data_IF_951970828989
#
_entry.id   IF_951970828989
#
_cell.length_a   1.000
_cell.length_b   1.000
_cell.length_c   1.000
_cell.angle_alpha   90.00
_cell.angle_beta   90.00
_cell.angle_gamma   90.00
#
_symmetry.space_group_name_H-M   'P 1'
#
loop_
_entity.id
_entity.type
_entity.pdbx_description
1 polymer ?
#
# COMPACT_ATOMS: atom_id res chain seq x y z
N UNK A 1 11.59 -21.11 6.91
CA UNK A 1 10.35 -21.60 7.55
C UNK A 1 9.25 -20.94 7.58
N UNK A 2 9.26 -19.29 8.20
CA UNK A 2 8.26 -18.32 8.18
C UNK A 2 7.23 -17.76 6.73
N UNK A 3 8.44 -18.07 5.39
CA UNK A 3 7.72 -17.70 4.39
C UNK A 3 6.73 -19.00 4.23
N UNK A 4 7.36 -20.34 4.09
CA UNK A 4 5.75 -21.24 4.11
C UNK A 4 4.81 -21.17 4.95
N UNK A 5 4.52 -21.02 6.13
CA UNK A 5 3.58 -20.31 6.80
C UNK A 5 2.66 -19.35 6.26
N UNK A 6 3.57 -18.11 5.47
CA UNK A 6 2.73 -16.70 5.15
C UNK A 6 2.10 -17.35 3.88
N UNK A 7 2.90 -18.01 3.45
CA UNK A 7 2.27 -18.20 1.24
C UNK A 7 0.95 -19.49 2.12
N UNK A 8 0.99 -20.15 2.63
CA UNK A 8 0.20 -21.25 3.13
C UNK A 8 -1.13 -20.26 3.49
N UNK A 9 -1.30 -19.50 4.07
CA UNK A 9 -1.99 -18.74 4.85
C UNK A 9 -2.83 -17.58 3.73
N UNK A 10 -1.83 -17.47 3.09
CA UNK A 10 -1.86 -16.59 1.82
C UNK A 10 -3.38 -17.47 0.71
N UNK A 11 -2.57 -18.82 0.70
CA UNK A 11 -3.77 -19.50 -0.19
C UNK A 11 -4.55 -20.48 0.61
N UNK A 12 -5.17 -20.06 2.00
CA UNK A 12 -6.01 -20.21 2.59
C UNK A 12 -6.83 -19.42 2.39
N UNK A 13 -6.55 -18.26 2.47
CA UNK A 13 -7.22 -17.30 2.86
C UNK A 13 -7.78 -16.93 1.22
N UNK A 14 -6.95 -16.94 -0.08
CA UNK A 14 -7.29 -17.01 -1.65
C UNK A 14 -8.57 -18.02 -1.70
N UNK A 15 -8.51 -19.18 -1.43
CA UNK A 15 -8.89 -20.56 -1.39
C UNK A 15 -10.78 -20.20 -1.01
N UNK A 16 -10.54 -19.64 0.70
CA UNK A 16 -12.12 -19.16 1.09
C UNK A 16 -12.35 -17.96 0.72
N UNK A 17 -11.79 -16.84 -0.08
CA UNK A 17 -12.19 -15.84 -0.68
C UNK A 17 -12.58 -16.37 -2.23
N UNK A 18 -12.21 -17.39 -2.96
CA UNK A 18 -12.79 -17.79 -4.32
C UNK A 18 -13.97 -18.48 -3.71
N UNK A 19 -13.76 -19.32 -3.20
CA UNK A 19 -14.87 -20.99 -2.48
C UNK A 19 -16.21 -19.72 -2.01
N UNK A 20 -16.15 -19.46 -1.37
CA UNK A 20 -17.49 -18.42 -0.58
C UNK A 20 -17.92 -19.55 0.66
N UNK A 21 -16.86 -20.76 0.32
CA UNK A 21 -17.03 -21.83 1.62
C UNK A 21 -16.43 -21.71 2.54
N UNK A 22 -16.51 -21.04 4.19
CA UNK A 22 -16.66 -21.32 5.13
C UNK A 22 -16.85 -20.66 6.07
N UNK A 23 -17.69 -21.06 7.21
CA UNK A 23 -18.75 -20.26 7.96
C UNK A 23 -20.10 -20.27 7.66
N UNK A 24 -20.65 -21.36 7.73
CA UNK A 24 -22.06 -22.27 8.00
C UNK A 24 -22.29 -22.55 9.44
N UNK A 25 -21.88 -21.45 10.43
CA UNK A 25 -22.26 -21.49 11.90
C UNK A 25 -22.88 -19.85 12.33
N UNK A 26 -23.65 -19.77 12.25
CA UNK A 26 -25.14 -18.95 12.99
C UNK A 26 -24.60 -17.22 13.52
N UNK A 27 -23.37 -16.71 13.14
CA UNK A 27 -23.23 -15.20 12.75
C UNK A 27 -22.70 -14.72 11.77
N UNK A 28 -23.51 -15.33 10.44
CA UNK A 28 -23.07 -15.22 8.77
C UNK A 28 -23.50 -12.94 8.70
N UNK A 29 -23.49 -12.52 9.66
CA UNK A 29 -24.37 -11.10 9.65
C UNK A 29 -22.77 -10.21 8.50
N UNK A 30 -21.61 -10.56 8.88
CA UNK A 30 -20.65 -9.78 8.23
C UNK A 30 -19.21 -10.52 8.22
N UNK A 31 -18.67 -11.69 7.20
CA UNK A 31 -17.31 -12.17 7.05
C UNK A 31 -16.76 -10.93 6.65
N UNK A 32 -17.40 -10.24 5.38
CA UNK A 32 -16.59 -9.02 4.93
C UNK A 32 -15.80 -7.99 6.03
N UNK A 33 -16.66 -7.47 6.55
CA UNK A 33 -16.76 -6.38 7.73
C UNK A 33 -15.15 -7.18 9.02
N UNK A 34 -15.62 -8.64 9.16
CA UNK A 34 -14.68 -9.12 10.06
C UNK A 34 -13.42 -9.12 9.70
N UNK A 35 -13.43 -9.55 8.01
CA UNK A 35 -12.48 -9.84 7.40
C UNK A 35 -11.30 -8.46 7.42
N UNK A 36 -12.05 -7.72 6.87
CA UNK A 36 -11.41 -5.88 6.70
C UNK A 36 -11.15 -5.65 7.72
N UNK A 37 -12.03 -5.73 9.13
CA UNK A 37 -11.37 -4.93 10.28
C UNK A 37 -10.17 -5.72 10.36
N UNK A 38 -9.98 -7.07 10.60
CA UNK A 38 -8.83 -7.77 10.79
C UNK A 38 -7.40 -7.51 9.79
N UNK A 39 -7.61 -7.77 8.46
CA UNK A 39 -7.03 -7.12 7.50
C UNK A 39 -6.24 -5.70 7.82
N UNK A 40 -7.14 -4.70 8.19
CA UNK A 40 -6.65 -3.65 8.74
C UNK A 40 -6.31 -3.48 10.56
N UNK A 41 -6.09 -4.34 10.96
CA UNK A 41 -5.21 -4.30 12.31
C UNK A 41 -6.09 -3.71 13.73
N UNK A 42 -7.47 -3.42 13.65
CA UNK A 42 -8.19 -2.77 14.10
C UNK A 42 -8.80 -3.19 15.92
N UNK A 43 -7.99 -2.73 16.44
CA UNK A 43 -8.16 -3.14 17.90
C UNK A 43 -9.87 -4.81 18.16
N UNK A 44 -9.39 -6.00 17.98
CA UNK A 44 -10.11 -7.36 18.56
C UNK A 44 -10.26 -7.88 17.06
N UNK A 45 -9.81 -9.11 17.42
CA UNK A 45 -9.78 -10.63 17.99
C UNK A 45 -10.68 -11.55 17.28
N UNK A 46 -9.93 -12.93 17.19
CA UNK A 46 -10.60 -14.21 16.59
C UNK A 46 -10.64 -14.10 15.10
N UNK A 47 -9.77 -13.68 14.26
CA UNK A 47 -9.14 -14.38 13.23
C UNK A 47 -9.01 -15.72 12.96
N UNK A 48 -9.36 -17.12 12.71
CA UNK A 48 -8.00 -18.08 13.04
C UNK A 48 -7.02 -17.87 12.38
N UNK A 49 -6.15 -18.95 13.51
CA UNK A 49 -4.52 -18.53 13.96
C UNK A 49 -3.94 -18.71 12.01
N UNK A 50 -4.58 -19.79 11.27
CA UNK A 50 -4.19 -19.39 9.92
C UNK A 50 -4.78 -18.62 9.19
N UNK A 51 -5.01 -17.58 9.52
CA UNK A 51 -5.54 -16.24 8.65
C UNK A 51 -4.63 -15.35 9.62
N UNK A 52 -3.59 -15.11 10.32
CA UNK A 52 -2.94 -14.45 10.49
C UNK A 52 -1.82 -14.15 9.53
N UNK A 53 -1.48 -12.64 8.97
CA UNK A 53 -1.10 -12.31 7.41
C UNK A 53 0.25 -11.52 8.25
N UNK A 54 1.22 -11.80 8.56
CA UNK A 54 2.01 -10.65 9.40
C UNK A 54 2.28 -9.70 8.57
N UNK A 55 2.24 -10.57 7.39
CA UNK A 55 3.01 -8.93 6.14
C UNK A 55 2.07 -7.93 6.00
N UNK A 56 2.35 -6.58 5.49
CA UNK A 56 1.30 -5.46 5.96
C UNK A 56 0.69 -5.11 4.09
N UNK A 57 1.82 -5.52 3.40
CA UNK A 57 1.49 -5.55 1.86
C UNK A 57 0.20 -6.65 1.09
N UNK A 58 1.07 -7.47 1.67
CA UNK A 58 0.04 -8.71 1.22
C UNK A 58 -1.35 -8.53 1.81
N UNK A 59 -1.63 -8.54 3.30
CA UNK A 59 -2.94 -7.93 3.81
C UNK A 59 -3.67 -6.68 3.32
N UNK A 60 -2.66 -5.54 2.37
CA UNK A 60 -3.53 -4.43 1.83
C UNK A 60 -3.80 -4.80 0.10
N UNK A 61 -3.03 -6.25 -0.29
CA UNK A 61 -3.47 -6.74 -1.52
C UNK A 61 -4.55 -7.31 -1.50
N UNK A 62 -4.54 -8.18 -0.88
CA UNK A 62 -6.04 -9.02 -0.45
C UNK A 62 -6.98 -8.22 -0.08
N UNK A 63 -6.94 -6.72 0.86
CA UNK A 63 -7.94 -6.15 0.57
C UNK A 63 -8.73 -5.04 -0.36
N UNK A 64 -7.62 -5.04 -1.43
CA UNK A 64 -7.76 -4.75 -2.91
C UNK A 64 -8.68 -5.87 -3.16
N UNK A 65 -8.19 -7.16 -3.61
CA UNK A 65 -8.82 -8.18 -4.03
C UNK A 65 -9.71 -8.51 -3.53
N UNK A 66 -10.48 -8.03 -2.43
CA UNK A 66 -12.03 -8.26 -2.04
C UNK A 66 -12.70 -7.08 -2.49
N UNK A 67 -12.14 -5.76 -3.22
CA UNK A 67 -13.08 -5.10 -4.08
C UNK A 67 -13.72 -5.60 -5.37
N UNK A 68 -13.02 -6.92 -5.58
CA UNK A 68 -13.84 -7.35 -7.32
C UNK A 68 -15.07 -7.88 -6.38
N UNK A 69 -15.34 -7.90 -5.75
CA UNK A 69 -16.62 -8.05 -4.71
C UNK A 69 -17.96 -7.62 -5.22
N UNK A 70 -19.01 -7.01 -5.96
CA UNK A 70 -19.86 -6.48 -5.69
C UNK A 70 -20.78 -6.46 -3.98
N UNK A 71 -20.60 -7.20 -3.54
CA UNK A 71 -20.87 -7.74 -1.99
C UNK A 71 -21.07 -6.16 -1.33
N UNK A 72 -22.25 -6.43 -0.36
CA UNK A 72 -22.44 -5.49 0.40
C UNK A 72 -21.87 -5.49 1.95
N UNK A 73 -21.95 -5.06 2.98
CA UNK A 73 -21.36 -5.29 3.95
C UNK A 73 -22.69 -4.69 4.98
N UNK A 74 -22.89 -5.32 6.00
CA UNK A 74 -23.83 -5.13 7.06
C UNK A 74 -23.57 -4.51 8.39
N UNK A 75 -23.22 -3.53 8.89
CA UNK A 75 -22.82 -3.30 10.56
C UNK A 75 -23.94 -2.56 11.44
N UNK A 76 -23.39 -2.66 12.67
CA UNK A 76 -24.48 -1.70 13.61
C UNK A 76 -23.68 -1.03 14.26
N UNK A 77 -24.14 0.29 14.27
CA UNK A 77 -23.39 1.90 14.78
C UNK A 77 -23.19 1.93 16.20
N UNK A 78 -22.82 2.88 16.87
CA UNK A 78 -22.42 2.53 18.13
C UNK A 78 -23.85 2.61 19.09
N UNK A 79 -24.47 3.62 18.10
CA UNK A 79 -26.63 3.50 18.72
C UNK A 79 -27.38 2.56 17.63
N UNK A 80 -26.62 0.95 17.74
CA UNK A 80 -27.39 -0.12 17.55
C UNK A 80 -28.31 -0.06 16.05
N UNK A 81 -27.90 0.85 15.34
CA UNK A 81 -28.75 0.97 13.63
C UNK A 81 -27.69 0.45 12.85
N UNK A 82 -28.98 -0.33 12.02
CA UNK A 82 -28.44 -1.56 11.12
C UNK A 82 -28.06 -0.18 9.86
N UNK A 83 -27.00 -0.59 9.55
CA UNK A 83 -25.97 0.31 8.52
C UNK A 83 -25.61 -0.53 7.51
N UNK A 84 -25.30 -0.26 6.27
CA UNK A 84 -25.10 -0.96 4.68
C UNK A 84 -24.24 -0.04 4.07
N UNK A 85 -23.21 -0.46 3.73
CA UNK A 85 -21.91 0.10 2.63
C UNK A 85 -21.81 -1.10 1.59
N UNK A 86 -21.05 -0.69 0.61
CA UNK A 86 -20.31 -1.38 -0.56
C UNK A 86 -19.24 -1.89 0.08
N UNK A 87 -18.41 -3.09 -0.43
CA UNK A 87 -17.56 -3.46 0.27
C UNK A 87 -16.08 -2.79 0.01
N UNK A 88 -16.21 -1.97 -0.99
CA UNK A 88 -15.26 -1.00 -1.65
C UNK A 88 -15.76 -0.03 -0.77
N UNK A 89 -16.47 0.47 -0.15
CA UNK A 89 -16.39 2.05 0.31
C UNK A 89 -15.91 1.73 1.66
N UNK A 90 -16.61 0.32 2.56
CA UNK A 90 -15.80 -0.06 3.95
C UNK A 90 -14.44 -0.55 3.88
N UNK A 91 -13.94 -1.18 2.78
CA UNK A 91 -12.41 -1.31 2.78
C UNK A 91 -11.46 -0.14 2.79
N UNK A 92 -11.76 0.96 1.93
CA UNK A 92 -11.06 2.05 1.73
C UNK A 92 -11.54 2.96 2.92
N UNK A 93 -12.59 3.50 3.84
CA UNK A 93 -12.31 4.50 4.96
C UNK A 93 -13.26 3.63 6.03
N UNK A 94 -13.50 2.10 6.07
CA UNK A 94 -14.67 1.89 7.18
C UNK A 94 -15.65 2.65 7.35
N UNK A 95 -16.19 2.56 8.52
CA UNK A 95 -17.26 3.26 8.88
C UNK A 95 -16.83 4.81 9.48
N UNK A 96 -16.26 4.93 8.80
CA UNK A 96 -15.77 6.69 9.26
C UNK A 96 -16.72 7.72 9.54
N UNK A 97 -17.79 7.70 9.05
CA UNK A 97 -18.76 8.53 9.01
C UNK A 97 -19.67 8.40 10.53
N UNK A 98 -19.23 7.28 10.93
CA UNK A 98 -20.08 6.86 12.13
C UNK A 98 -19.05 6.62 13.55
N UNK A 99 -17.86 7.43 13.73
CA UNK A 99 -17.06 7.30 14.30
C UNK A 99 -15.87 6.24 14.29
N UNK A 100 -16.23 5.56 13.40
CA UNK A 100 -15.53 4.27 13.38
C UNK A 100 -14.71 3.52 12.49
N UNK A 101 -13.72 4.48 12.22
CA UNK A 101 -12.33 4.27 11.17
C UNK A 101 -12.03 2.86 11.29
N UNK A 102 -12.07 2.22 9.77
CA UNK A 102 -11.00 1.08 9.50
C UNK A 102 -10.93 1.00 8.58
N UNK A 103 -10.30 -0.09 7.83
CA UNK A 103 -10.03 -0.36 6.31
C UNK A 103 -8.72 0.20 5.85
N UNK A 104 -8.27 0.71 4.97
CA UNK A 104 -7.07 1.31 4.63
C UNK A 104 -7.09 2.74 5.43
N UNK A 105 -8.02 3.48 5.59
CA UNK A 105 -7.60 4.73 6.05
C UNK A 105 -7.16 4.85 7.42
N UNK A 106 -7.16 3.34 8.18
CA UNK A 106 -6.82 3.35 9.29
C UNK A 106 -5.79 2.70 9.54
N UNK A 107 -5.34 2.29 8.57
CA UNK A 107 -3.78 1.69 8.15
C UNK A 107 -2.93 2.70 8.18
N UNK A 108 -3.27 3.94 7.16
CA UNK A 108 -2.63 4.79 6.86
C UNK A 108 -2.65 6.01 7.83
N UNK A 109 -3.42 6.32 8.56
CA UNK A 109 -3.91 7.42 9.34
C UNK A 109 -3.63 7.08 10.88
N UNK A 110 -4.14 6.02 11.27
CA UNK A 110 -3.73 5.73 12.62
C UNK A 110 -4.81 6.69 13.50
N UNK A 111 -6.10 7.51 12.93
CA UNK A 111 -6.67 8.57 14.16
C UNK A 111 -5.80 9.94 13.63
N UNK A 112 -4.87 9.91 13.40
CA UNK A 112 -4.35 11.35 12.72
C UNK A 112 -3.52 11.67 12.01
N UNK A 113 -3.87 12.19 10.38
CA UNK A 113 -3.34 12.34 9.49
C UNK A 113 -2.14 13.37 9.57
N UNK A 114 -1.87 13.57 10.32
CA UNK A 114 -0.55 14.68 10.79
C UNK A 114 0.35 13.71 11.55
N UNK A 115 0.12 12.63 12.03
CA UNK A 115 0.98 11.90 12.80
C UNK A 115 2.06 10.54 12.09
N UNK A 116 3.40 11.57 11.75
CA UNK A 116 4.25 10.50 10.86
C UNK A 116 4.48 9.06 11.74
N UNK A 117 4.27 8.90 12.41
CA UNK A 117 4.50 7.41 12.99
C UNK A 117 3.06 6.34 13.10
N UNK A 118 2.26 6.22 11.85
CA UNK A 118 1.23 5.26 11.77
C UNK A 118 2.10 3.88 11.34
N UNK A 119 0.85 3.10 11.60
CA UNK A 119 1.33 1.85 11.34
C UNK A 119 1.86 1.61 9.95
N UNK A 120 1.73 2.23 8.87
CA UNK A 120 2.13 2.49 7.09
C UNK A 120 3.60 3.08 7.47
N UNK A 121 3.66 4.41 7.89
CA UNK A 121 4.66 4.66 8.13
C UNK A 121 5.80 3.53 9.01
N UNK A 122 5.66 3.22 9.89
CA UNK A 122 6.50 2.06 10.44
C UNK A 122 7.05 0.80 9.44
N UNK A 123 5.77 0.34 8.67
CA UNK A 123 6.31 -0.43 7.82
C UNK A 123 7.12 -0.24 6.68
N UNK A 124 6.58 0.87 5.70
CA UNK A 124 7.83 1.81 5.08
C UNK A 124 9.25 2.01 5.59
N UNK A 125 9.26 2.45 6.46
CA UNK A 125 10.52 2.89 7.63
C UNK A 125 11.14 1.44 7.88
N UNK A 126 10.33 0.64 8.13
CA UNK A 126 11.51 -0.65 7.85
C UNK A 126 11.70 -1.57 6.61
N UNK A 127 10.71 -1.46 5.64
CA UNK A 127 11.57 -1.62 4.05
C UNK A 127 12.19 -1.03 3.92
N UNK A 128 12.54 0.37 3.87
CA UNK A 128 14.03 1.47 3.69
C UNK A 128 14.60 0.83 4.09
N UNK A 129 15.06 0.51 5.09
CA UNK A 129 16.37 0.01 6.19
C UNK A 129 16.48 -1.32 5.14
N UNK A 130 15.67 -2.28 5.48
CA UNK A 130 15.96 -3.49 5.05
C UNK A 130 16.63 -3.42 3.42
N UNK A 131 15.63 -2.12 2.33
CA UNK A 131 16.32 -2.04 1.31
C UNK A 131 17.80 -1.63 1.42
N UNK A 132 17.89 -0.85 2.07
CA UNK A 132 19.73 -0.08 2.70
C UNK A 132 20.71 -0.92 2.89
N UNK A 133 20.17 -2.14 3.88
CA UNK A 133 20.74 -3.44 4.40
C UNK A 133 21.48 -4.39 3.12
N UNK A 134 20.29 -4.25 2.26
CA UNK A 134 20.43 -5.11 1.12
C UNK A 134 21.38 -4.59 -0.25
N UNK A 135 20.81 -3.66 -0.58
CA UNK A 135 21.97 -2.77 -1.61
C UNK A 135 22.55 -1.93 -1.48
N UNK A 136 23.85 -2.18 0.14
CA UNK A 136 24.29 -1.06 1.07
C UNK A 136 24.20 0.27 0.32
N UNK A 137 22.97 0.94 0.31
CA UNK A 137 22.57 1.92 -0.38
C UNK A 137 22.61 3.20 0.27
N UNK A 138 23.70 2.89 1.24
CA UNK A 138 24.52 4.57 2.19
C UNK A 138 24.93 5.52 0.67
N UNK A 139 23.69 5.74 -0.15
CA UNK A 139 23.90 7.06 -0.77
C UNK A 139 25.14 6.85 -1.94
N UNK A 140 24.89 5.89 -3.00
CA UNK A 140 25.76 5.73 -3.57
C UNK A 140 27.02 6.68 -4.01
N UNK A 141 28.13 5.95 -3.70
CA UNK A 141 29.37 6.90 -4.33
C UNK A 141 29.20 6.75 -5.78
N UNK A 142 29.97 8.30 -6.48
CA UNK A 142 30.01 8.25 -7.41
C UNK A 142 30.56 6.88 -7.98
N UNK A 143 30.26 6.17 -9.26
CA UNK A 143 30.75 4.55 -10.08
C UNK A 143 32.64 5.51 -10.33
N UNK A 144 33.01 4.67 -10.32
CA UNK A 144 34.90 4.96 -10.99
C UNK A 144 34.86 5.38 -12.18
N UNK A 145 34.98 6.79 -12.29
CA UNK A 145 35.70 7.24 -13.69
C UNK A 145 35.93 5.81 -14.84
N UNK A 146 37.26 5.78 -14.44
CA UNK A 146 38.16 4.87 -14.77
C UNK A 146 37.05 3.55 -16.13
N UNK A 147 35.99 3.25 -15.14
CA UNK A 147 35.00 2.03 -15.36
C UNK A 147 34.53 2.21 -16.92
N UNK A 148 34.38 3.50 -17.32
CA UNK A 148 33.50 4.09 -18.57
C UNK A 148 34.53 4.80 -19.24
N UNK A 149 34.31 4.98 -20.52
CA UNK A 149 34.79 5.58 -21.85
C UNK A 149 35.15 7.08 -21.79
N UNK A 150 36.44 7.84 -22.11
CA UNK A 150 36.37 9.02 -21.90
C UNK A 150 35.35 9.72 -22.64
N UNK A 151 35.37 11.25 -21.81
CA UNK A 151 34.54 11.77 -21.71
C UNK A 151 33.05 11.36 -20.97
N UNK A 152 32.88 10.55 -20.51
CA UNK A 152 32.08 10.43 -19.26
C UNK A 152 31.63 10.77 -18.68
N UNK A 153 30.40 11.26 -18.10
CA UNK A 153 30.02 12.12 -16.57
C UNK A 153 28.85 11.51 -16.17
N UNK A 154 28.46 11.80 -14.84
CA UNK A 154 27.53 11.69 -13.34
C UNK A 154 27.05 12.58 -13.24
N UNK A 155 25.84 12.34 -13.27
CA UNK A 155 24.76 13.34 -12.58
C UNK A 155 24.22 12.72 -11.11
N UNK A 156 24.74 13.13 -10.14
CA UNK A 156 23.90 13.06 -8.90
C UNK A 156 22.60 14.07 -8.30
N UNK A 157 21.50 13.92 -7.90
CA UNK A 157 20.63 15.02 -7.61
C UNK A 157 19.58 14.68 -6.78
N UNK A 158 19.09 15.13 -5.53
CA UNK A 158 18.24 14.82 -4.48
C UNK A 158 17.27 16.01 -4.81
N UNK A 159 16.22 15.08 -4.79
CA UNK A 159 14.67 15.59 -5.17
C UNK A 159 13.70 15.96 -4.02
N UNK A 160 13.46 16.68 -3.32
CA UNK A 160 12.34 16.83 -2.48
C UNK A 160 11.29 17.88 -2.67
N UNK A 161 10.08 16.60 -2.05
CA UNK A 161 8.85 16.34 -2.43
C UNK A 161 8.28 17.63 -2.22
N UNK A 162 8.13 18.89 -2.87
CA UNK A 162 7.82 20.36 -2.00
C UNK A 162 5.97 20.50 -2.05
N UNK A 163 5.47 19.15 -3.23
CA UNK A 163 4.25 19.27 -3.10
C UNK A 163 3.90 17.12 -2.59
N UNK A 164 2.80 17.13 -2.66
CA UNK A 164 2.14 15.47 -2.65
C UNK A 164 2.84 15.13 -4.26
N UNK A 165 2.83 14.09 -3.86
CA UNK A 165 3.54 13.46 -5.39
C UNK A 165 2.40 12.14 -5.83
N UNK A 166 2.28 12.55 -7.26
CA UNK A 166 1.34 11.35 -7.82
C UNK A 166 2.27 10.62 -8.78
N UNK A 167 1.96 9.01 -8.83
CA UNK A 167 2.55 8.32 -9.88
C UNK A 167 1.45 7.71 -10.43
N UNK A 168 1.80 6.94 -11.56
CA UNK A 168 0.91 5.82 -11.87
C UNK A 168 1.15 4.51 -11.47
N UNK A 169 1.09 3.52 -10.98
CA UNK A 169 1.69 2.62 -10.46
C UNK A 169 0.79 1.27 -11.82
N UNK A 170 1.55 0.64 -12.34
CA UNK A 170 1.70 -0.75 -13.28
C UNK A 170 0.36 -1.80 -12.91
N UNK A 171 0.49 -1.92 -11.64
CA UNK A 171 -0.69 -3.01 -10.81
C UNK A 171 -2.08 -3.03 -11.24
N UNK A 172 -2.63 -3.37 -11.26
CA UNK A 172 -4.25 -3.59 -11.99
C UNK A 172 -5.26 -3.40 -10.69
N UNK A 173 -5.01 -3.79 -9.76
CA UNK A 173 -5.44 -3.81 -8.33
C UNK A 173 -5.59 -3.08 -7.11
N UNK A 174 -6.06 -1.47 -6.94
CA UNK A 174 -5.86 -0.63 -6.12
C UNK A 174 -6.85 -0.21 -5.44
N UNK A 175 -6.87 -0.19 -3.84
CA UNK A 175 -8.00 -0.09 -3.21
C UNK A 175 -7.99 1.36 -2.90
N UNK A 176 -7.26 2.46 -3.20
CA UNK A 176 -7.42 3.80 -3.89
C UNK A 176 -7.36 4.01 -4.89
N UNK A 177 -7.49 4.94 -5.91
CA UNK A 177 -7.83 5.24 -7.17
C UNK A 177 -6.43 6.08 -7.38
N UNK A 178 -5.60 6.52 -6.57
CA UNK A 178 -4.57 7.25 -6.83
C UNK A 178 -2.85 6.02 -6.73
N UNK A 179 -2.92 5.61 -6.66
CA UNK A 179 -1.25 4.74 -6.04
C UNK A 179 -0.13 5.06 -6.53
N UNK A 180 0.21 5.21 -6.08
CA UNK A 180 2.02 5.81 -5.92
C UNK A 180 2.64 4.51 -6.64
N UNK A 181 3.68 4.68 -7.38
CA UNK A 181 4.67 3.28 -8.12
C UNK A 181 5.21 3.00 -6.89
N UNK A 182 5.49 1.70 -6.81
CA UNK A 182 6.33 1.00 -5.71
C UNK A 182 7.25 0.11 -6.10
N UNK A 183 8.58 0.09 -5.60
CA UNK A 183 10.03 -0.72 -6.30
C UNK A 183 9.26 -2.57 -6.21
N UNK A 184 9.87 -3.15 -6.78
CA UNK A 184 9.18 -4.53 -6.81
C UNK A 184 9.25 -5.38 -5.32
N UNK A 185 10.55 -5.36 -4.85
CA UNK A 185 11.15 -6.12 -4.17
C UNK A 185 10.55 -5.96 -2.50
N UNK A 186 10.73 -4.30 -2.21
CA UNK A 186 10.81 -4.16 -0.76
C UNK A 186 9.58 -3.37 -1.06
N UNK A 187 8.81 -2.86 -2.05
CA UNK A 187 7.77 -2.27 -2.02
C UNK A 187 7.44 -0.69 -1.61
N UNK A 188 8.91 -0.11 -1.33
CA UNK A 188 8.76 1.45 -0.95
C UNK A 188 8.55 2.10 -2.19
N UNK A 189 7.87 3.45 -2.06
CA UNK A 189 7.77 4.24 -2.97
C UNK A 189 8.65 4.91 -3.95
N UNK A 190 8.83 4.51 -5.56
CA UNK A 190 10.04 5.27 -6.08
C UNK A 190 9.31 5.92 -7.37
N UNK A 191 10.09 7.33 -8.17
CA UNK A 191 9.86 7.88 -8.91
C UNK A 191 10.79 6.99 -10.41
N UNK A 192 10.12 6.41 -11.25
CA UNK A 192 10.64 5.67 -12.24
C UNK A 192 11.79 6.32 -13.14
N UNK A 193 12.98 5.30 -13.59
CA UNK A 193 14.10 6.32 -14.30
C UNK A 193 13.81 7.07 -15.69
N UNK A 194 12.23 6.80 -15.91
CA UNK A 194 11.64 7.15 -17.40
C UNK A 194 10.97 8.34 -16.94
N UNK A 195 10.20 8.43 -16.24
CA UNK A 195 9.48 9.89 -15.53
C UNK A 195 10.68 11.00 -15.10
N UNK A 196 11.31 10.65 -14.20
CA UNK A 196 12.32 12.12 -13.90
C UNK A 196 13.29 12.55 -15.18
N UNK A 197 13.38 11.58 -16.05
CA UNK A 197 14.30 11.84 -17.33
C UNK A 197 13.45 12.77 -18.20
N UNK A 198 11.78 12.13 -18.34
CA UNK A 198 11.16 12.84 -19.70
C UNK A 198 10.70 14.05 -18.40
N UNK A 199 10.42 14.00 -17.22
CA UNK A 199 10.06 15.64 -16.68
C UNK A 199 11.21 16.73 -16.91
N UNK A 200 12.69 16.35 -16.42
CA UNK A 200 14.16 16.97 -16.96
C UNK A 200 14.12 17.40 -18.24
N UNK A 201 14.19 16.77 -19.38
CA UNK A 201 14.03 17.45 -20.63
C UNK A 201 13.27 18.04 -20.69
N UNK A 202 11.70 17.80 -20.71
CA UNK A 202 10.47 18.85 -20.57
C UNK A 202 11.21 20.38 -20.15
N UNK A 203 11.36 19.84 -18.78
CA UNK A 203 11.77 21.35 -18.21
C UNK A 203 12.89 22.00 -19.14
N UNK A 204 14.37 21.47 -19.12
CA UNK A 204 15.09 22.21 -19.74
C UNK A 204 14.84 22.38 -21.56
N UNK A 205 13.96 21.61 -22.19
CA UNK A 205 14.02 22.48 -23.41
C UNK A 205 12.71 24.11 -23.23
N UNK A 206 11.89 23.71 -22.07
CA UNK A 206 11.28 25.06 -21.93
C UNK A 206 12.35 25.86 -21.27
N UNK A 207 13.32 26.03 -20.61
CA UNK A 207 14.15 27.14 -20.28
C UNK A 207 15.02 27.49 -21.48
N UNK A 208 15.30 26.48 -22.43
CA UNK A 208 15.90 27.08 -23.52
C UNK A 208 15.58 27.67 -24.27
N UNK A 209 14.63 27.51 -24.90
CA UNK A 209 13.52 28.17 -25.36
C UNK A 209 13.07 30.19 -24.58
N UNK A 210 13.32 29.56 -23.48
CA UNK A 210 13.23 30.69 -22.86
C UNK A 210 13.99 32.04 -23.06
N UNK A 211 15.14 31.46 -23.65
CA UNK A 211 16.50 31.55 -23.42
C UNK A 211 16.76 32.60 -25.01
N UNK A 212 16.37 31.68 -25.38
CA UNK A 212 16.45 31.91 -27.53
C UNK A 212 15.33 32.68 -27.81
N UNK A 213 14.43 33.31 -26.89
CA UNK A 213 13.17 34.59 -27.75
C UNK A 213 13.70 35.37 -26.87
#
# INVERSE_FOLDING_TARGET
MKMRHEFQAILNLVKVLSRGEILKRNDTENYNKTLIDALSNRHNTKLPPEWNIPDLYARIQILAQTLASDRRVIWRDGRGRRRETGVKEYARTGALQYNMPSGLFWLYHAGDPQNPLGIYQHFLRRRLRWMNEILQYECPSFPDPSLFPDGSWTIKTFFVLRKPYISKDDTTFYLIDNPVKKEWVFKVPYVAPSQWKGALRSAMVRKLVERLA
#
